data_IF_766970533069
#
_entry.id   IF_766970533069
#
_cell.length_a   1.000
_cell.length_b   1.000
_cell.length_c   1.000
_cell.angle_alpha   90.00
_cell.angle_beta   90.00
_cell.angle_gamma   90.00
#
_symmetry.space_group_name_H-M   'P 1'
#
loop_
_entity.id
_entity.type
_entity.pdbx_description
1 polymer ?
#
# COMPACT_ATOMS: atom_id res chain seq x y z
N UNK A 1 7.21 -21.27 -9.34
CA UNK A 1 7.31 -20.64 -7.57
C UNK A 1 7.03 -19.43 -7.41
N UNK A 2 6.27 -18.87 -6.67
CA UNK A 2 5.50 -16.93 -6.81
C UNK A 2 5.58 -16.96 -5.30
N UNK A 3 5.45 -15.59 -5.15
CA UNK A 3 5.88 -14.69 -4.01
C UNK A 3 4.88 -14.12 -3.79
N UNK A 4 4.30 -14.35 -2.45
CA UNK A 4 2.70 -13.33 -2.07
C UNK A 4 3.60 -12.37 -1.30
N UNK A 5 4.10 -11.08 -1.22
CA UNK A 5 4.32 -10.16 -0.14
C UNK A 5 3.41 -9.41 -0.02
N UNK A 6 2.96 -9.66 1.23
CA UNK A 6 2.08 -8.93 2.52
C UNK A 6 2.94 -8.67 2.90
N UNK A 7 1.89 -6.88 2.83
CA UNK A 7 2.01 -5.89 3.95
C UNK A 7 1.34 -5.00 4.48
N UNK A 8 0.83 -4.76 6.08
CA UNK A 8 0.06 -4.14 6.48
C UNK A 8 0.48 -2.85 7.00
N UNK A 9 0.18 -1.74 7.27
CA UNK A 9 0.38 -0.61 7.20
C UNK A 9 0.46 -0.21 8.29
N UNK A 10 1.69 0.11 9.33
CA UNK A 10 0.76 0.60 10.78
C UNK A 10 0.48 -0.60 11.69
N UNK A 11 0.90 -2.14 11.07
CA UNK A 11 0.11 -3.05 11.87
C UNK A 11 1.30 -3.49 12.96
N UNK A 12 1.17 -3.30 14.40
CA UNK A 12 1.57 -3.61 15.72
C UNK A 12 2.08 -5.12 15.60
N UNK A 13 3.49 -5.46 16.28
CA UNK A 13 3.38 -6.97 16.42
C UNK A 13 2.69 -7.53 17.62
N UNK A 14 2.46 -7.39 18.44
CA UNK A 14 1.49 -7.82 19.50
C UNK A 14 -0.21 -7.44 18.88
N UNK A 15 -0.65 -7.38 17.73
CA UNK A 15 -1.77 -7.05 18.16
C UNK A 15 -2.53 -8.58 16.91
N UNK A 16 -1.42 -9.39 17.27
CA UNK A 16 -2.04 -10.89 16.67
C UNK A 16 -1.60 -12.10 18.09
N UNK A 17 -2.64 -13.14 17.51
CA UNK A 17 -3.04 -13.83 18.56
C UNK A 17 -1.60 -15.14 18.80
N UNK A 18 -0.84 -14.90 17.88
CA UNK A 18 0.33 -15.89 17.39
C UNK A 18 1.42 -14.76 18.23
N UNK A 19 1.01 -13.94 18.20
CA UNK A 19 2.48 -12.81 18.98
C UNK A 19 1.71 -13.15 20.32
N UNK A 20 0.85 -13.47 20.98
CA UNK A 20 0.22 -13.63 22.30
C UNK A 20 -0.60 -12.09 22.70
N UNK A 21 -1.37 -11.55 21.69
CA UNK A 21 -2.66 -10.50 22.22
C UNK A 21 -3.48 -11.55 22.90
N UNK A 22 -4.62 -11.17 23.92
CA UNK A 22 -5.16 -11.21 24.78
C UNK A 22 -6.64 -11.77 24.18
N UNK A 23 -6.86 -10.69 23.65
CA UNK A 23 -8.56 -10.55 22.98
C UNK A 23 -8.71 -10.21 22.06
N UNK A 24 -7.61 -10.80 20.62
CA UNK A 24 -7.92 -10.10 19.45
C UNK A 24 -7.19 -11.70 19.21
N UNK A 25 -8.73 -12.39 18.20
CA UNK A 25 -8.14 -13.67 17.38
C UNK A 25 -8.26 -13.11 16.05
N UNK A 26 -6.86 -13.82 15.80
CA UNK A 26 -6.40 -14.02 14.47
C UNK A 26 -6.13 -15.27 13.95
N UNK A 27 -7.25 -16.17 13.42
CA UNK A 27 -7.09 -17.44 13.08
C UNK A 27 -6.36 -17.72 12.12
N UNK A 28 -6.66 -17.02 10.84
CA UNK A 28 -5.59 -17.01 9.82
C UNK A 28 -3.81 -16.58 9.69
N UNK A 29 -3.77 -15.64 10.45
CA UNK A 29 -2.47 -15.54 10.58
C UNK A 29 -1.63 -16.53 11.60
N UNK A 30 -2.37 -16.83 12.54
CA UNK A 30 -1.84 -18.26 13.20
C UNK A 30 -1.81 -19.50 12.39
N UNK A 31 -2.41 -19.85 11.17
CA UNK A 31 -2.45 -20.79 10.83
C UNK A 31 -1.11 -20.63 9.88
N UNK A 32 -1.03 -18.94 9.32
CA UNK A 32 0.24 -19.21 8.30
C UNK A 32 1.30 -19.64 9.22
N UNK A 33 1.75 -18.61 10.76
CA UNK A 33 2.38 -18.78 11.17
C UNK A 33 2.56 -20.40 11.91
N UNK A 34 1.92 -21.16 12.33
CA UNK A 34 1.84 -22.43 12.46
C UNK A 34 2.80 -23.34 10.89
N UNK A 35 2.25 -22.77 10.03
CA UNK A 35 2.78 -23.63 8.52
C UNK A 35 3.93 -23.17 8.15
N UNK A 36 4.81 -22.01 8.61
CA UNK A 36 6.02 -21.23 8.34
C UNK A 36 6.96 -21.28 9.73
N UNK A 37 7.69 -20.00 9.32
CA UNK A 37 8.56 -19.65 10.49
C UNK A 37 8.23 -18.30 10.95
N UNK A 38 7.39 -17.64 12.13
CA UNK A 38 7.80 -16.16 12.70
C UNK A 38 8.74 -15.68 13.27
N UNK A 39 8.90 -14.68 12.79
CA UNK A 39 10.75 -13.99 13.52
C UNK A 39 10.11 -13.23 14.91
N UNK A 40 10.83 -13.01 15.92
CA UNK A 40 10.19 -12.53 17.11
C UNK A 40 11.16 -11.31 17.05
N UNK A 41 12.23 -11.13 16.28
CA UNK A 41 12.86 -10.14 16.62
C UNK A 41 13.19 -9.56 14.88
N UNK A 42 11.95 -8.92 14.41
CA UNK A 42 12.00 -8.09 13.18
C UNK A 42 11.68 -6.91 13.37
N UNK A 43 13.01 -5.81 12.62
CA UNK A 43 12.87 -4.20 12.76
C UNK A 43 13.27 -3.88 11.40
N UNK A 44 12.09 -2.83 11.19
CA UNK A 44 11.98 -2.17 10.51
C UNK A 44 13.50 -0.87 10.68
N UNK A 45 14.26 -0.34 9.36
CA UNK A 45 15.18 0.83 8.97
C UNK A 45 14.89 1.80 9.18
N UNK A 46 13.40 2.34 9.40
CA UNK A 46 13.18 3.98 9.61
C UNK A 46 11.35 3.50 10.39
N UNK A 47 11.22 4.32 11.28
CA UNK A 47 9.63 4.37 12.13
C UNK A 47 9.08 5.05 11.53
N UNK A 48 8.98 5.55 10.18
CA UNK A 48 8.01 6.16 9.26
C UNK A 48 7.72 5.52 7.80
N UNK A 49 6.32 5.49 7.35
CA UNK A 49 6.23 5.22 6.30
C UNK A 49 7.11 4.76 4.92
N UNK A 50 7.16 6.13 4.03
CA UNK A 50 8.27 6.05 3.24
C UNK A 50 9.50 5.52 3.63
N UNK A 51 10.23 6.08 4.49
CA UNK A 51 11.61 5.85 4.48
C UNK A 51 11.79 4.57 4.79
N UNK A 52 10.91 3.70 5.81
CA UNK A 52 10.71 1.70 5.65
C UNK A 52 10.67 1.43 4.69
N UNK A 53 9.50 1.62 3.96
CA UNK A 53 9.48 1.14 2.52
C UNK A 53 10.18 1.06 1.80
N UNK A 54 10.78 2.28 1.91
CA UNK A 54 12.07 2.26 0.25
C UNK A 54 13.52 1.52 1.24
N UNK A 55 13.82 1.73 2.27
CA UNK A 55 14.52 0.00 2.83
C UNK A 55 13.81 -1.14 2.02
N UNK A 56 12.64 -1.24 2.51
CA UNK A 56 12.42 -2.70 3.03
C UNK A 56 12.61 -2.79 0.66
N UNK A 57 12.47 -1.84 -0.11
CA UNK A 57 12.39 -2.23 -1.42
C UNK A 57 13.79 -2.18 -2.20
N UNK A 58 14.02 -1.52 -1.70
CA UNK A 58 16.06 -1.38 -1.93
C UNK A 58 16.89 -2.24 -1.32
N UNK A 59 16.81 -3.07 -0.27
CA UNK A 59 16.99 -4.06 0.75
C UNK A 59 18.47 -3.33 1.49
N UNK A 60 18.03 -1.83 1.25
CA UNK A 60 19.40 -0.94 1.99
C UNK A 60 18.71 0.12 2.88
N UNK A 61 19.86 0.04 4.09
CA UNK A 61 19.97 1.57 5.30
C UNK A 61 19.34 2.38 4.50
N UNK A 62 18.58 3.42 5.13
CA UNK A 62 18.42 4.66 4.67
C UNK A 62 19.67 5.71 4.86
N UNK A 63 20.40 5.47 5.48
CA UNK A 63 21.99 6.30 5.23
C UNK A 63 22.56 6.12 3.78
N UNK A 64 22.04 4.72 2.86
CA UNK A 64 22.41 4.18 1.53
C UNK A 64 22.03 5.06 0.57
N UNK A 65 20.60 4.60 0.54
CA UNK A 65 19.53 5.09 -0.25
C UNK A 65 18.83 6.45 -0.51
N UNK A 66 19.11 7.24 0.90
CA UNK A 66 18.73 9.02 0.73
C UNK A 66 17.11 9.39 0.54
N UNK A 67 16.35 8.57 0.88
CA UNK A 67 14.56 8.67 0.97
C UNK A 67 14.30 8.44 2.42
N UNK A 68 14.80 9.64 2.68
CA UNK A 68 14.77 9.98 4.66
C UNK A 68 13.47 9.64 5.48
N UNK A 69 12.44 10.72 4.61
CA UNK A 69 11.31 10.72 5.50
C UNK A 69 10.23 10.77 3.96
N UNK A 70 9.01 10.63 4.83
CA UNK A 70 7.07 10.71 3.75
C UNK A 70 8.09 11.96 2.32
N UNK A 71 7.58 11.57 1.26
CA UNK A 71 7.63 12.17 0.09
C UNK A 71 8.67 12.42 -0.37
N UNK A 72 9.96 11.81 0.53
CA UNK A 72 11.48 12.37 -0.48
C UNK A 72 11.43 10.63 -1.46
N UNK A 73 12.08 11.69 -2.48
CA UNK A 73 12.34 10.67 -3.61
C UNK A 73 13.12 9.59 -3.88
N UNK A 74 13.10 8.77 -3.93
CA UNK A 74 14.15 7.20 -4.11
C UNK A 74 15.12 8.00 -5.36
N UNK A 75 16.21 8.33 -5.23
CA UNK A 75 17.02 8.42 -6.16
C UNK A 75 16.64 7.72 -7.45
N UNK A 76 16.89 8.17 -8.90
CA UNK A 76 17.64 7.50 -10.01
C UNK A 76 18.69 6.50 -10.04
N UNK A 77 18.78 5.42 -10.28
CA UNK A 77 20.14 4.59 -10.25
C UNK A 77 20.44 3.94 -8.70
N UNK A 78 19.28 4.19 -7.68
CA UNK A 78 19.39 2.77 -7.00
C UNK A 78 18.49 1.85 -7.66
N UNK A 79 18.92 0.84 -7.36
CA UNK A 79 18.25 -0.63 -7.85
C UNK A 79 17.01 -0.82 -6.58
N UNK A 80 16.05 -1.86 -7.15
CA UNK A 80 15.30 -2.07 -6.22
C UNK A 80 14.96 -3.52 -6.15
N UNK A 81 14.22 -4.04 -5.37
CA UNK A 81 13.52 -5.92 -5.59
C UNK A 81 13.16 -6.41 -6.51
N UNK A 82 11.85 -5.24 -7.67
CA UNK A 82 11.82 -5.81 -8.43
C UNK A 82 13.16 -6.02 -10.02
N UNK A 83 14.69 -4.94 -9.58
CA UNK A 83 15.34 -5.02 -11.08
C UNK A 83 16.31 -6.55 -10.73
N UNK A 84 16.13 -7.00 -9.30
CA UNK A 84 16.84 -8.18 -8.93
C UNK A 84 16.22 -9.01 -9.48
N UNK A 85 14.68 -9.18 -9.25
CA UNK A 85 13.81 -10.71 -9.32
C UNK A 85 13.91 -10.24 -10.76
N UNK A 86 13.61 -9.50 -11.03
CA UNK A 86 13.17 -9.77 -13.07
C UNK A 86 14.86 -10.13 -13.30
N UNK A 87 15.82 -9.54 -13.32
CA UNK A 87 17.27 -10.37 -13.55
C UNK A 87 17.65 -11.61 -13.03
N UNK A 88 16.55 -12.07 -11.91
CA UNK A 88 16.62 -13.69 -11.73
C UNK A 88 15.20 -14.29 -12.44
N UNK A 89 14.66 -13.84 -13.50
CA UNK A 89 13.56 -14.22 -14.45
C UNK A 89 12.42 -14.09 -13.56
N UNK A 90 11.68 -13.41 -12.42
CA UNK A 90 10.96 -13.40 -12.00
C UNK A 90 10.37 -11.83 -11.88
N UNK A 91 9.05 -11.76 -12.46
CA UNK A 91 8.01 -10.63 -11.95
C UNK A 91 7.94 -9.85 -10.76
N UNK A 92 7.71 -8.78 -10.78
CA UNK A 92 7.71 -7.86 -9.62
C UNK A 92 6.57 -6.66 -10.06
N UNK A 93 5.38 -7.48 -9.34
CA UNK A 93 4.08 -6.67 -9.18
C UNK A 93 3.97 -5.47 -8.04
N UNK A 94 2.94 -4.72 -7.97
CA UNK A 94 2.60 -4.23 -6.99
C UNK A 94 0.92 -3.83 -7.23
N UNK A 95 0.47 -4.08 -6.05
CA UNK A 95 -0.71 -4.43 -5.97
C UNK A 95 -1.12 -3.66 -4.08
N UNK A 96 -1.61 -1.84 -4.83
CA UNK A 96 -1.77 -1.32 -3.14
C UNK A 96 -0.72 -0.07 -3.00
N UNK A 97 -0.16 -0.02 -1.90
CA UNK A 97 0.53 1.15 -1.50
C UNK A 97 2.27 0.74 -1.28
N UNK A 98 2.92 1.89 -1.90
CA UNK A 98 4.30 2.07 -1.64
C UNK A 98 4.72 3.29 -1.09
N UNK A 99 3.68 4.38 -1.03
CA UNK A 99 4.40 5.55 -0.55
C UNK A 99 5.97 6.32 -1.46
N UNK A 100 5.65 5.56 -2.56
CA UNK A 100 6.81 6.14 -3.32
C UNK A 100 6.72 7.37 -4.17
N UNK A 101 7.52 8.02 -4.33
CA UNK A 101 7.90 9.33 -4.78
C UNK A 101 8.96 9.87 -5.60
N UNK A 102 8.17 9.55 -6.95
CA UNK A 102 9.54 9.60 -8.45
C UNK A 102 10.34 10.94 -7.94
N UNK A 103 12.12 10.10 -8.72
CA UNK A 103 12.70 11.47 -8.34
C UNK A 103 12.72 11.74 -10.44
N UNK A 104 11.95 12.91 -10.13
CA UNK A 104 11.26 13.31 -11.92
C UNK A 104 12.73 14.07 -12.15
N UNK A 105 13.44 14.85 -11.42
CA UNK A 105 14.45 15.95 -11.58
C UNK A 105 16.06 15.07 -12.35
N UNK A 106 15.96 13.66 -11.37
CA UNK A 106 17.04 12.95 -11.92
C UNK A 106 16.42 11.96 -13.32
N UNK A 107 15.32 11.84 -13.53
CA UNK A 107 14.65 10.97 -14.27
C UNK A 107 14.97 12.00 -15.85
N UNK A 108 14.40 13.05 -15.76
CA UNK A 108 14.44 14.21 -16.99
C UNK A 108 16.38 14.46 -16.81
N UNK A 109 16.56 14.77 -16.15
CA UNK A 109 18.35 14.85 -16.31
C UNK A 109 19.16 13.32 -17.16
N UNK A 110 18.29 12.48 -16.83
CA UNK A 110 18.67 10.95 -17.71
C UNK A 110 18.34 10.53 -18.82
N UNK A 111 16.96 11.18 -19.22
CA UNK A 111 16.42 11.27 -20.37
C UNK A 111 15.05 9.82 -20.57
N UNK A 112 15.13 9.59 -18.63
CA UNK A 112 14.02 8.93 -18.92
C UNK A 112 12.17 9.00 -18.90
N UNK A 113 12.18 8.59 -20.32
CA UNK A 113 10.48 8.93 -20.46
C UNK A 113 9.57 8.55 -19.00
N UNK A 114 9.02 8.76 -18.72
CA UNK A 114 7.79 8.37 -17.45
C UNK A 114 6.85 7.05 -17.97
N UNK A 115 6.77 7.78 -19.49
CA UNK A 115 5.53 6.66 -19.88
C UNK A 115 6.35 5.47 -20.80
N UNK A 116 7.99 5.20 -20.83
CA UNK A 116 8.79 4.19 -21.42
C UNK A 116 8.43 2.95 -20.05
N UNK A 117 8.75 1.68 -20.71
CA UNK A 117 9.05 0.65 -19.59
C UNK A 117 9.69 1.10 -18.75
N UNK A 118 10.61 1.84 -18.70
CA UNK A 118 11.92 1.62 -17.84
C UNK A 118 11.94 3.03 -16.94
N UNK A 119 10.84 4.27 -17.44
CA UNK A 119 10.65 5.21 -16.71
C UNK A 119 9.18 5.04 -15.91
N UNK A 120 8.58 4.09 -16.09
CA UNK A 120 7.24 4.22 -15.85
C UNK A 120 7.61 2.91 -13.78
N UNK A 121 8.48 1.40 -14.26
CA UNK A 121 9.45 1.06 -13.63
C UNK A 121 9.82 1.47 -12.35
N UNK A 122 11.28 2.93 -12.75
CA UNK A 122 11.18 3.49 -11.82
C UNK A 122 11.18 4.33 -11.27
N UNK A 123 9.70 4.85 -12.00
CA UNK A 123 9.05 6.26 -11.45
C UNK A 123 7.58 5.22 -9.75
N UNK A 124 7.88 4.14 -10.34
CA UNK A 124 6.69 3.08 -9.01
C UNK A 124 7.97 2.08 -8.41
N UNK A 125 9.05 2.75 -7.92
CA UNK A 125 10.01 1.90 -7.31
C UNK A 125 10.32 0.30 -8.15
N UNK A 126 10.41 0.44 -9.18
CA UNK A 126 10.69 -1.29 -9.74
C UNK A 126 9.67 -1.73 -9.72
N UNK A 127 8.76 -1.47 -9.23
CA UNK A 127 6.71 -2.47 -9.48
C UNK A 127 6.97 -2.31 -11.19
N UNK A 128 6.15 -3.63 -11.38
CA UNK A 128 5.26 -3.31 -12.56
C UNK A 128 3.74 -3.07 -11.75
N UNK A 129 2.91 -2.09 -12.33
CA UNK A 129 1.57 -1.28 -11.47
C UNK A 129 0.46 -2.49 -11.88
N UNK A 130 -0.08 -3.18 -11.05
CA UNK A 130 -1.55 -3.40 -11.36
C UNK A 130 -2.58 -2.81 -10.65
N UNK A 131 -1.90 -2.26 -9.41
CA UNK A 131 -2.95 -1.75 -8.73
C UNK A 131 -1.56 -0.80 -7.43
N UNK A 132 -1.95 0.72 -7.78
CA UNK A 132 -1.25 1.64 -7.47
C UNK A 132 -2.16 2.62 -6.65
N UNK A 133 -2.15 2.25 -5.12
CA UNK A 133 -3.39 3.21 -4.07
C UNK A 133 -2.56 2.97 -2.94
N UNK A 134 -1.98 4.26 -2.45
CA UNK A 134 -0.95 4.73 -1.40
C UNK A 134 -1.91 4.69 0.13
N UNK A 135 -3.43 4.64 -0.43
CA UNK A 135 -4.99 4.34 0.89
C UNK A 135 -5.40 5.32 0.95
N UNK A 136 -4.48 6.65 1.03
CA UNK A 136 -5.29 7.56 1.67
C UNK A 136 -5.82 9.25 0.87
N UNK A 137 -6.43 9.84 0.96
CA UNK A 137 -7.08 10.38 0.14
C UNK A 137 -7.95 11.79 1.05
N UNK A 138 -6.79 12.17 1.91
CA UNK A 138 -7.05 13.45 2.80
C UNK A 138 -7.11 14.15 1.90
N UNK A 139 -8.08 15.45 2.14
CA UNK A 139 -8.12 16.91 1.70
C UNK A 139 -8.29 18.00 2.66
N UNK A 140 -7.56 19.18 2.46
CA UNK A 140 -7.90 19.78 2.92
C UNK A 140 -8.34 21.43 2.55
N UNK A 141 -8.06 22.63 2.82
CA UNK A 141 -8.22 23.88 2.27
C UNK A 141 -7.42 24.23 0.99
N UNK A 142 -5.90 23.83 0.69
CA UNK A 142 -5.23 23.77 0.09
C UNK A 142 -4.86 22.12 -0.82
N UNK A 143 -6.02 21.93 -1.18
CA UNK A 143 -6.19 20.53 -1.98
C UNK A 143 -6.03 19.21 -0.91
N UNK A 144 -5.35 18.56 -2.31
CA UNK A 144 -5.70 16.82 -1.58
C UNK A 144 -3.99 16.44 -1.22
N UNK A 145 -3.74 15.57 -0.35
CA UNK A 145 -2.71 15.45 -0.08
C UNK A 145 -1.81 14.58 -0.97
N UNK A 146 -2.83 13.54 -1.75
CA UNK A 146 -2.33 12.56 -2.97
C UNK A 146 -3.24 13.47 -4.05
N UNK A 147 -2.18 13.82 -4.95
CA UNK A 147 -3.20 13.97 -6.44
C UNK A 147 -3.25 13.17 -7.67
N UNK A 148 -2.59 12.18 -6.93
CA UNK A 148 -2.97 10.92 -7.91
C UNK A 148 -4.61 9.86 -8.10
N UNK A 149 -4.40 9.65 -9.63
CA UNK A 149 -5.94 8.36 -9.55
C UNK A 149 -5.63 7.31 -8.24
N UNK A 150 -7.17 8.16 -8.18
CA UNK A 150 -7.81 7.00 -6.89
C UNK A 150 -8.55 5.82 -7.91
N UNK A 151 -7.88 4.56 -7.81
CA UNK A 151 -8.72 2.86 -8.29
C UNK A 151 -9.89 2.70 -7.38
N UNK A 152 -9.80 3.16 -6.04
CA UNK A 152 -10.81 3.33 -5.18
C UNK A 152 -12.00 3.90 -5.19
N UNK A 153 -11.99 5.16 -4.89
CA UNK A 153 -12.82 5.76 -5.27
C UNK A 153 -13.33 5.70 -6.30
N UNK A 154 -12.70 5.87 -7.70
CA UNK A 154 -13.78 5.51 -8.97
C UNK A 154 -14.48 3.70 -8.73
N UNK A 155 -13.99 2.90 -8.35
CA UNK A 155 -14.91 1.77 -7.30
C UNK A 155 -16.00 2.11 -7.05
N UNK A 156 -15.82 3.30 -5.63
CA UNK A 156 -16.97 2.79 -5.05
C UNK A 156 -17.83 3.88 -5.75
N UNK A 157 -17.84 4.70 -6.82
CA UNK A 157 -18.58 5.80 -7.42
C UNK A 157 -19.19 4.66 -8.52
N UNK A 158 -18.35 3.85 -9.00
CA UNK A 158 -19.25 2.21 -9.71
C UNK A 158 -19.98 1.63 -9.31
N UNK A 159 -19.85 1.46 -7.70
CA UNK A 159 -20.60 0.67 -7.29
C UNK A 159 -22.22 1.92 -6.68
N UNK A 160 -21.84 2.79 -6.79
CA UNK A 160 -23.07 3.63 -6.50
C UNK A 160 -23.32 4.68 -5.27
N UNK A 161 -21.73 4.96 -4.92
CA UNK A 161 -21.64 6.21 -3.77
C UNK A 161 -21.21 7.49 -4.87
N UNK A 162 -22.00 8.29 -4.58
CA UNK A 162 -22.11 9.50 -5.53
C UNK A 162 -21.01 10.69 -4.85
N UNK A 163 -20.48 10.64 -3.86
CA UNK A 163 -19.50 12.11 -3.41
C UNK A 163 -18.62 12.50 -4.26
N UNK A 164 -17.69 13.17 -4.09
CA UNK A 164 -16.92 13.91 -4.73
C UNK A 164 -15.35 12.64 -3.90
N UNK A 165 -15.61 12.49 -2.79
CA UNK A 165 -14.23 11.91 -2.08
C UNK A 165 -15.29 10.95 -1.03
N UNK A 166 -15.33 9.09 -1.96
CA UNK A 166 -16.50 8.70 -1.27
C UNK A 166 -15.45 7.76 -0.34
N UNK A 167 -13.95 7.33 -0.34
CA UNK A 167 -13.42 6.92 0.33
C UNK A 167 -13.44 7.81 2.00
N UNK A 168 -13.45 8.96 1.85
CA UNK A 168 -13.67 9.59 3.33
C UNK A 168 -15.07 10.12 3.42
N UNK A 169 -15.86 9.99 2.59
CA UNK A 169 -17.47 10.07 3.14
C UNK A 169 -17.89 8.62 3.42
N UNK A 170 -17.63 7.60 3.21
CA UNK A 170 -18.24 6.23 3.34
C UNK A 170 -17.44 5.17 3.71
N UNK A 171 -16.22 5.36 3.32
CA UNK A 171 -15.07 4.09 4.00
C UNK A 171 -14.66 4.43 5.34
N UNK A 172 -14.28 5.81 5.55
CA UNK A 172 -13.68 6.24 6.21
C UNK A 172 -14.42 7.53 7.40
N UNK A 173 -15.58 7.28 7.38
CA UNK A 173 -16.19 8.16 8.28
C UNK A 173 -17.99 7.44 8.23
N UNK A 174 -18.22 7.23 9.74
CA UNK A 174 -19.67 6.76 10.01
C UNK A 174 -20.54 8.10 9.83
N UNK A 175 -21.83 7.92 10.41
CA UNK A 175 -22.88 8.70 10.56
C UNK A 175 -23.64 8.98 12.02
N UNK A 176 -23.65 10.25 12.39
CA UNK A 176 -24.02 10.50 13.74
C UNK A 176 -25.73 10.54 14.13
N UNK A 177 -26.28 10.59 15.10
CA UNK A 177 -27.53 10.81 15.23
C UNK A 177 -28.36 11.50 14.61
N UNK A 178 -28.25 12.73 14.08
CA UNK A 178 -28.61 13.20 13.18
C UNK A 178 -28.33 13.19 11.81
N UNK A 179 -27.92 12.23 11.36
CA UNK A 179 -28.10 11.96 9.85
C UNK A 179 -26.57 12.14 9.42
N UNK A 180 -25.95 13.28 10.04
CA UNK A 180 -24.55 14.43 9.71
C UNK A 180 -23.36 13.15 8.98
N UNK A 181 -22.29 13.42 8.59
CA UNK A 181 -21.39 12.48 8.70
C UNK A 181 -20.14 12.59 9.51
N UNK A 182 -19.99 11.71 10.21
CA UNK A 182 -18.93 11.43 11.42
C UNK A 182 -17.69 11.23 10.66
N UNK A 183 -16.96 12.14 10.97
CA UNK A 183 -15.36 11.68 9.73
C UNK A 183 -14.75 11.42 10.92
N UNK A 184 -13.75 9.82 10.05
CA UNK A 184 -12.80 9.11 10.86
C UNK A 184 -11.73 9.75 11.07
N UNK A 185 -11.54 11.13 10.58
CA UNK A 185 -10.32 11.85 10.64
C UNK A 185 -10.55 12.54 12.24
N UNK A 186 -11.60 12.26 13.19
CA UNK A 186 -11.83 12.42 14.25
C UNK A 186 -11.91 11.13 15.20
N UNK A 187 -10.91 11.18 16.17
CA UNK A 187 -10.86 9.99 16.87
C UNK A 187 -11.63 10.07 17.87
N UNK A 188 -12.91 10.87 18.18
CA UNK A 188 -14.17 10.57 18.76
C UNK A 188 -14.86 9.70 17.81
N UNK A 189 -14.80 9.74 16.58
CA UNK A 189 -15.80 8.69 16.00
C UNK A 189 -15.42 7.53 15.54
N UNK A 190 -14.26 7.03 15.97
CA UNK A 190 -13.35 5.84 15.71
C UNK A 190 -14.16 4.25 16.34
N UNK A 191 -15.56 4.68 17.58
CA UNK A 191 -16.22 3.71 17.97
C UNK A 191 -17.59 3.63 16.83
N UNK A 192 -17.95 4.65 15.72
CA UNK A 192 -18.80 4.44 14.49
C UNK A 192 -18.60 3.61 13.63
N UNK A 193 -19.04 3.11 12.95
CA UNK A 193 -19.27 2.02 12.22
C UNK A 193 -18.90 2.95 10.96
N UNK A 194 -18.37 2.46 9.76
CA UNK A 194 -18.15 3.00 8.53
C UNK A 194 -19.21 3.04 7.48
N UNK A 195 -19.72 3.80 7.06
CA UNK A 195 -21.24 4.18 6.17
C UNK A 195 -20.51 3.91 4.61
N UNK A 196 -20.33 2.35 4.62
CA UNK A 196 -20.31 1.34 3.30
C UNK A 196 -20.20 -0.16 3.77
N UNK A 197 -20.72 -0.73 2.63
CA UNK A 197 -21.33 -2.29 2.76
C UNK A 197 -20.10 -3.01 2.78
N UNK A 198 -19.55 -3.85 3.88
CA UNK A 198 -18.16 -4.32 4.30
C UNK A 198 -17.65 -4.77 3.44
N UNK A 199 -18.49 -5.60 1.85
CA UNK A 199 -17.28 -6.20 0.98
C UNK A 199 -17.45 -4.99 -0.16
N UNK A 200 -17.24 -4.32 0.13
CA UNK A 200 -16.82 -2.62 -0.58
C UNK A 200 -15.59 -1.62 -0.11
N UNK A 201 -15.42 -2.13 1.70
CA UNK A 201 -14.52 -1.53 2.44
C UNK A 201 -12.99 -1.89 1.94
N UNK A 202 -12.06 -0.95 1.98
CA UNK A 202 -10.56 -1.24 1.24
C UNK A 202 -10.09 -2.50 1.53
N UNK A 203 -10.00 -3.27 2.62
CA UNK A 203 -9.30 -4.52 2.89
C UNK A 203 -9.82 -5.32 1.75
N UNK A 204 -11.31 -5.75 1.97
CA UNK A 204 -12.04 -6.55 1.08
C UNK A 204 -11.52 -6.15 -0.45
N UNK A 205 -11.61 -5.33 -1.21
CA UNK A 205 -11.32 -4.14 -2.30
C UNK A 205 -10.20 -5.15 -2.81
N UNK A 206 -9.13 -4.68 -1.76
CA UNK A 206 -7.63 -4.84 -2.32
C UNK A 206 -7.18 -6.24 -2.67
N UNK A 207 -7.62 -7.62 -1.33
CA UNK A 207 -8.31 -8.55 -1.75
C UNK A 207 -8.93 -9.25 -3.05
N UNK A 208 -9.83 -8.70 -3.17
CA UNK A 208 -10.23 -9.19 -4.72
C UNK A 208 -9.49 -8.31 -5.50
N UNK A 209 -8.94 -7.39 -5.88
CA UNK A 209 -8.30 -7.10 -6.70
C UNK A 209 -7.06 -8.37 -6.69
N UNK A 210 -6.67 -8.74 -5.62
CA UNK A 210 -5.24 -9.39 -5.31
C UNK A 210 -5.48 -11.01 -5.81
N UNK A 211 -6.43 -11.18 -5.76
CA UNK A 211 -7.20 -12.67 -6.71
C UNK A 211 -7.33 -12.82 -7.88
N UNK A 212 -8.09 -10.99 -8.20
CA UNK A 212 -7.77 -10.48 -9.65
C UNK A 212 -6.87 -11.15 -10.65
N UNK A 213 -5.85 -10.58 -10.22
CA UNK A 213 -3.92 -10.61 -10.21
C UNK A 213 -3.79 -12.21 -10.36
N UNK A 214 -3.74 -12.38 -9.35
CA UNK A 214 -3.72 -14.41 -9.60
C UNK A 214 -3.80 -15.29 -10.52
N UNK A 215 -5.23 -15.26 -10.18
CA UNK A 215 -5.99 -15.68 -11.55
C UNK A 215 -5.91 -15.39 -13.12
N UNK A 216 -4.90 -13.97 -13.31
CA UNK A 216 -4.49 -13.89 -14.64
C UNK A 216 -2.87 -13.83 -14.86
N UNK A 217 -1.96 -14.45 -13.68
CA UNK A 217 -0.45 -14.03 -13.89
C UNK A 217 -0.28 -15.21 -14.20
N UNK A 218 0.83 -15.14 -15.26
CA UNK A 218 1.29 -16.66 -16.21
C UNK A 218 2.16 -16.90 -15.84
N UNK A 219 3.23 -16.52 -15.79
CA UNK A 219 4.61 -15.91 -15.65
C UNK A 219 5.10 -16.07 -14.17
N UNK A 220 6.09 -16.78 -13.55
CA UNK A 220 7.03 -16.56 -12.37
C UNK A 220 6.65 -15.36 -11.41
N UNK A 221 5.92 -15.09 -10.24
CA UNK A 221 5.86 -13.57 -10.14
C UNK A 221 6.04 -13.14 -8.52
N UNK A 222 6.32 -12.09 -8.32
CA UNK A 222 6.26 -11.36 -7.03
C UNK A 222 5.41 -10.72 -7.17
N UNK A 223 4.52 -10.35 -5.83
CA UNK A 223 3.32 -9.64 -5.61
C UNK A 223 3.23 -8.89 -4.52
N UNK A 224 3.53 -7.99 -4.31
CA UNK A 224 3.58 -6.96 -3.62
C UNK A 224 2.10 -6.38 -3.25
N UNK A 225 1.42 -7.61 -2.17
CA UNK A 225 0.38 -6.70 -1.66
C UNK A 225 0.42 -5.89 -0.39
N UNK A 226 0.18 -4.87 -0.64
CA UNK A 226 0.00 -3.77 0.42
C UNK A 226 -0.96 -3.38 1.08
N UNK A 227 -1.69 -3.39 2.05
CA UNK A 227 -2.35 -2.57 2.93
C UNK A 227 -2.24 -1.64 3.29
N UNK A 228 -2.91 -0.64 3.20
CA UNK A 228 -3.18 0.80 4.11
C UNK A 228 -3.35 0.51 5.35
#
# INVERSE_FOLDING_TARGET
MNILFIMYDQLRFDYLSCAGHPHLHTPNFDRVAQMGVRFSNAYVQSPICGASRMSFYSGRYVSSHGAAWNGFPLRVGEQTLGDHLRSAGMDCWLIGKTHMKADAAGMARLGLAPDSIIGARQAECGFDVWIRDDGLWGQGPDGFYDERRSPYNEYLKSEGYPTENPWATHANAGVDEDGDIASGWMFANADKPANIREQDSETPWLTQRTIDFIDQANDPWCAHVSFI
#
